data_IF_939080695114
#
_entry.id   IF_939080695114
#
_cell.length_a   1.000
_cell.length_b   1.000
_cell.length_c   1.000
_cell.angle_alpha   90.00
_cell.angle_beta   90.00
_cell.angle_gamma   90.00
#
_symmetry.space_group_name_H-M   'P 1'
#
loop_
_entity.id
_entity.type
_entity.pdbx_description
1 polymer ?
#
# COMPACT_ATOMS: atom_id res chain seq x y z
N UNK A 1 3.00 -22.81 12.65
CA UNK A 1 1.32 -22.91 12.89
C UNK A 1 1.10 -24.05 12.63
N UNK A 2 0.37 -24.81 13.26
CA UNK A 2 -0.15 -26.03 13.19
C UNK A 2 -1.67 -25.81 12.46
N UNK A 3 -2.07 -27.42 12.03
CA UNK A 3 -3.31 -27.69 11.87
C UNK A 3 -4.33 -26.99 12.16
N UNK A 4 -5.53 -26.17 12.03
CA UNK A 4 -6.74 -25.73 12.54
C UNK A 4 -6.65 -24.18 12.90
N UNK A 5 -5.06 -23.65 13.30
CA UNK A 5 -4.77 -22.66 14.07
C UNK A 5 -4.30 -21.76 13.01
N UNK A 6 -5.20 -20.86 11.85
CA UNK A 6 -4.62 -19.77 11.27
C UNK A 6 -4.18 -18.27 12.05
N UNK A 7 -2.90 -18.00 10.85
CA UNK A 7 -2.20 -16.78 11.29
C UNK A 7 -2.26 -16.07 10.16
N UNK A 8 -2.65 -14.68 9.86
CA UNK A 8 -2.49 -13.86 8.77
C UNK A 8 -0.96 -13.15 9.33
N UNK A 9 0.07 -13.71 8.58
CA UNK A 9 1.31 -13.21 7.98
C UNK A 9 1.39 -12.29 7.81
N UNK A 10 2.06 -11.17 7.86
CA UNK A 10 2.90 -9.92 7.06
C UNK A 10 4.37 -10.06 6.62
N UNK A 11 4.85 -8.77 5.85
CA UNK A 11 5.85 -8.79 5.79
C UNK A 11 6.65 -8.84 7.47
N UNK A 12 7.59 -8.82 7.28
CA UNK A 12 8.94 -8.64 8.07
C UNK A 12 9.35 -6.97 8.22
N UNK A 13 8.78 -6.98 9.57
CA UNK A 13 9.06 -4.91 10.21
C UNK A 13 7.99 -4.40 9.09
N UNK A 14 7.28 -5.24 8.73
CA UNK A 14 5.45 -4.11 8.11
C UNK A 14 4.35 -4.07 8.93
N UNK A 15 4.65 -3.54 10.13
CA UNK A 15 3.54 -2.99 10.43
C UNK A 15 1.72 -2.00 10.08
N UNK A 16 2.22 -1.46 8.87
CA UNK A 16 1.58 -0.87 8.19
C UNK A 16 0.58 -1.96 7.54
N UNK A 17 1.15 -2.85 7.05
CA UNK A 17 0.52 -4.35 6.17
C UNK A 17 -0.42 -4.64 7.02
N UNK A 18 0.37 -5.16 8.60
CA UNK A 18 -0.53 -5.79 9.22
C UNK A 18 -1.82 -4.71 9.90
N UNK A 19 -1.64 -3.42 10.06
CA UNK A 19 -2.87 -2.83 10.02
C UNK A 19 -3.51 -1.85 8.65
N UNK A 20 -3.37 -2.46 7.83
CA UNK A 20 -4.50 -2.31 6.32
C UNK A 20 -5.10 -3.51 6.46
N UNK A 21 -4.50 -4.90 7.18
CA UNK A 21 -4.97 -5.88 6.56
C UNK A 21 -6.56 -6.26 8.38
N UNK A 22 -5.98 -5.47 9.05
CA UNK A 22 -7.00 -5.18 10.75
C UNK A 22 -7.95 -4.72 9.83
N UNK A 23 -7.73 -3.43 9.40
CA UNK A 23 -8.76 -2.58 8.37
C UNK A 23 -10.11 -2.69 7.85
N UNK A 24 -8.75 -3.87 6.57
CA UNK A 24 -9.88 -4.89 5.63
C UNK A 24 -10.72 -5.52 6.13
N UNK A 25 -10.23 -6.42 7.81
CA UNK A 25 -11.25 -7.20 8.26
C UNK A 25 -12.03 -6.99 8.61
N UNK A 26 -12.06 -5.38 9.36
CA UNK A 26 -13.21 -4.68 10.41
C UNK A 26 -14.37 -4.25 9.00
N UNK A 27 -13.56 -3.02 8.01
CA UNK A 27 -14.34 -3.21 6.75
C UNK A 27 -15.15 -4.10 6.08
N UNK A 28 -14.97 -5.06 6.72
CA UNK A 28 -16.15 -6.15 5.89
C UNK A 28 -17.16 -5.68 6.54
N UNK A 29 -17.35 -5.30 7.75
CA UNK A 29 -18.70 -4.83 8.38
C UNK A 29 -18.57 -3.17 8.34
N UNK A 30 -17.76 -2.62 8.25
CA UNK A 30 -17.64 -0.57 8.37
C UNK A 30 -18.00 -0.20 6.89
N UNK A 31 -18.89 0.04 6.60
CA UNK A 31 -18.73 1.00 4.94
C UNK A 31 -17.90 2.03 5.26
N UNK A 32 -17.48 2.60 5.95
CA UNK A 32 -17.48 3.74 6.13
C UNK A 32 -15.55 3.56 6.07
N UNK A 33 -15.15 2.49 7.41
CA UNK A 33 -14.18 2.32 7.01
C UNK A 33 -13.56 1.39 5.88
N UNK A 34 -14.64 0.81 5.27
CA UNK A 34 -13.84 -0.15 3.73
C UNK A 34 -13.69 1.33 2.46
N UNK A 35 -14.61 2.48 2.43
CA UNK A 35 -14.18 3.46 1.56
C UNK A 35 -13.03 3.85 2.22
N UNK A 36 -12.24 4.41 3.26
CA UNK A 36 -10.55 4.82 3.42
C UNK A 36 -9.70 4.16 3.25
N UNK A 37 -10.31 2.66 3.11
CA UNK A 37 -9.01 1.47 2.56
C UNK A 37 -9.45 1.52 1.42
N UNK A 38 -9.92 1.65 0.72
CA UNK A 38 -10.22 1.75 -0.89
C UNK A 38 -9.32 3.08 -1.62
N UNK A 39 -10.00 4.21 -1.12
CA UNK A 39 -9.54 5.36 -0.93
C UNK A 39 -7.53 5.71 -0.89
N UNK A 40 -7.55 5.01 0.57
CA UNK A 40 -5.64 4.46 0.68
C UNK A 40 -5.25 4.12 -0.38
N UNK A 41 -5.93 3.08 -1.14
CA UNK A 41 -5.29 2.26 -2.23
C UNK A 41 -5.06 3.05 -3.21
N UNK A 42 -6.24 3.87 -4.08
CA UNK A 42 -6.28 4.22 -5.02
C UNK A 42 -5.15 5.53 -5.00
N UNK A 43 -5.04 6.03 -3.58
CA UNK A 43 -3.86 7.16 -3.55
C UNK A 43 -2.21 6.61 -3.60
N UNK A 44 -2.28 5.50 -3.78
CA UNK A 44 -0.87 4.80 -3.34
C UNK A 44 -0.82 4.60 -5.26
N UNK A 45 -1.77 4.31 -5.45
CA UNK A 45 -1.84 4.36 -6.95
C UNK A 45 -1.51 5.41 -7.65
N UNK A 46 -2.10 6.21 -7.49
CA UNK A 46 -2.18 7.69 -8.47
C UNK A 46 -0.19 8.00 -8.31
N UNK A 47 -0.26 8.18 -7.03
CA UNK A 47 1.25 8.72 -6.79
C UNK A 47 2.40 7.97 -7.18
N UNK A 48 2.20 6.25 -7.16
CA UNK A 48 3.11 5.77 -7.67
C UNK A 48 3.50 5.47 -9.07
N UNK A 49 1.97 4.83 -9.49
CA UNK A 49 2.16 4.66 -11.18
C UNK A 49 1.97 6.18 -12.12
N UNK A 50 0.82 7.08 -11.21
CA UNK A 50 0.62 8.13 -12.47
C UNK A 50 1.19 9.12 -12.36
N UNK A 51 1.61 9.32 -11.15
CA UNK A 51 2.81 10.58 -10.92
C UNK A 51 4.07 10.20 -10.97
N UNK A 52 4.83 9.43 -9.85
CA UNK A 52 6.21 8.82 -10.15
C UNK A 52 6.87 8.30 -11.57
N UNK A 53 5.52 7.51 -11.66
CA UNK A 53 6.33 5.94 -12.81
C UNK A 53 5.66 6.74 -14.16
N UNK A 54 5.29 8.13 -14.21
CA UNK A 54 5.58 8.91 -15.36
C UNK A 54 6.47 9.51 -15.65
N UNK A 55 7.05 10.54 -14.51
CA UNK A 55 7.72 11.06 -14.43
C UNK A 55 9.01 10.28 -14.83
N UNK A 56 9.39 9.08 -14.16
CA UNK A 56 10.53 8.47 -14.33
C UNK A 56 10.90 7.74 -15.78
N UNK A 57 9.34 7.72 -16.56
CA UNK A 57 9.75 7.08 -17.60
C UNK A 57 9.83 8.37 -18.71
N UNK A 58 9.19 9.83 -18.41
CA UNK A 58 10.27 10.83 -19.26
C UNK A 58 11.55 11.03 -19.17
N UNK A 59 11.94 11.39 -17.91
CA UNK A 59 13.46 12.00 -17.42
C UNK A 59 14.31 10.63 -17.60
N UNK A 60 14.32 9.51 -17.40
CA UNK A 60 14.92 8.24 -17.58
C UNK A 60 14.84 7.55 -15.85
N UNK A 61 15.56 7.13 -15.33
CA UNK A 61 15.70 6.27 -13.67
C UNK A 61 16.77 7.12 -13.33
N UNK A 62 17.77 7.13 -14.11
CA UNK A 62 18.68 7.86 -13.55
C UNK A 62 18.70 9.45 -13.13
N UNK A 63 18.17 10.42 -13.72
CA UNK A 63 18.26 11.77 -13.29
C UNK A 63 16.31 11.55 -12.30
N UNK A 64 15.61 11.00 -12.36
CA UNK A 64 14.28 10.62 -11.43
C UNK A 64 15.31 10.12 -10.00
N UNK A 65 16.00 9.26 -10.01
CA UNK A 65 17.00 9.46 -8.99
C UNK A 65 17.40 10.06 -7.97
N UNK A 66 18.46 11.15 -8.90
CA UNK A 66 19.33 12.49 -8.38
C UNK A 66 18.22 13.33 -8.11
N UNK A 67 16.90 13.51 -8.74
CA UNK A 67 15.70 14.15 -8.05
C UNK A 67 14.96 13.92 -7.01
N UNK A 68 15.10 12.83 -6.19
CA UNK A 68 14.49 12.10 -5.29
C UNK A 68 14.78 12.83 -3.77
N UNK A 69 13.75 13.07 -3.12
CA UNK A 69 14.09 13.64 -1.69
C UNK A 69 15.00 12.27 -1.23
N UNK A 70 16.16 12.92 -0.42
CA UNK A 70 16.93 12.13 0.77
C UNK A 70 15.79 12.26 2.19
#
# INVERSE_FOLDING_TARGET
MPRGVPVATVGINNSINAALLAARILGAFDWQLRRKVEEYAKNAKVDNLDIKGAKMREIGWERYFEEMPK
#
